data_IF_751292097427
#
_entry.id   IF_751292097427
#
_cell.length_a   1.000
_cell.length_b   1.000
_cell.length_c   1.000
_cell.angle_alpha   90.00
_cell.angle_beta   90.00
_cell.angle_gamma   90.00
#
_symmetry.space_group_name_H-M   'P 1'
#
loop_
_entity.id
_entity.type
_entity.pdbx_description
1 polymer ?
#
# COMPACT_ATOMS: atom_id res chain seq x y z
N UNK A 1 12.63 -4.12 38.66
CA UNK A 1 11.34 -4.61 38.59
C UNK A 1 9.80 -4.03 38.67
N UNK A 2 9.78 -3.33 37.42
CA UNK A 2 8.28 -2.77 38.10
C UNK A 2 7.67 -3.12 36.03
N UNK A 3 6.38 -4.37 36.62
CA UNK A 3 5.88 -4.63 35.41
C UNK A 3 4.62 -3.76 34.96
N UNK A 4 5.20 -3.12 33.88
CA UNK A 4 3.98 -2.05 33.04
C UNK A 4 2.85 -2.66 32.71
N UNK A 5 1.80 -3.00 33.53
CA UNK A 5 0.49 -3.55 33.35
C UNK A 5 0.01 -2.87 32.14
N UNK A 6 0.11 -3.56 30.60
CA UNK A 6 -0.79 -2.88 29.52
C UNK A 6 -2.20 -3.10 30.42
N UNK A 7 -2.76 -2.24 29.82
CA UNK A 7 -3.82 -0.94 30.53
C UNK A 7 -4.84 -2.66 29.50
N UNK A 8 -5.87 -2.95 29.97
CA UNK A 8 -7.03 -3.91 28.87
C UNK A 8 -7.68 -3.34 27.70
N UNK A 9 -7.26 -3.45 26.75
CA UNK A 9 -8.04 -3.19 25.72
C UNK A 9 -9.48 -3.05 26.16
N UNK A 10 -10.12 -1.64 26.19
CA UNK A 10 -11.54 -1.85 26.40
C UNK A 10 -12.19 -2.66 24.64
N UNK A 11 -12.87 -3.74 25.26
CA UNK A 11 -13.17 -4.70 24.16
C UNK A 11 -14.27 -3.80 23.22
N UNK A 12 -14.38 -3.35 22.41
CA UNK A 12 -14.59 -2.18 21.74
C UNK A 12 -16.34 -3.17 21.01
N UNK A 13 -17.58 -2.25 21.40
CA UNK A 13 -18.52 -3.01 20.79
C UNK A 13 -19.25 -2.32 19.55
N UNK A 14 -19.49 -2.76 18.47
CA UNK A 14 -20.05 -2.36 17.05
C UNK A 14 -21.73 -2.88 17.29
N UNK A 15 -22.52 -1.45 16.98
CA UNK A 15 -23.80 -1.67 16.46
C UNK A 15 -24.15 -2.02 15.71
N UNK A 16 -24.80 -2.77 15.13
CA UNK A 16 -25.55 -3.27 13.77
C UNK A 16 -26.90 -3.05 13.96
N UNK A 17 -27.89 -2.16 12.92
CA UNK A 17 -29.28 -1.94 12.59
C UNK A 17 -29.64 -3.04 11.66
N UNK A 18 -29.87 -4.32 12.16
CA UNK A 18 -30.70 -5.16 11.40
C UNK A 18 -32.01 -4.93 11.18
N UNK A 19 -32.63 -5.08 10.23
CA UNK A 19 -34.11 -5.12 9.93
C UNK A 19 -35.07 -4.19 10.97
N UNK A 20 -34.40 -2.92 11.24
CA UNK A 20 -34.69 -2.34 12.25
C UNK A 20 -34.41 -2.66 13.58
N UNK A 21 -33.73 -3.88 13.97
CA UNK A 21 -33.53 -3.87 15.19
C UNK A 21 -31.73 -3.88 15.40
N UNK A 22 -31.57 -3.09 16.63
CA UNK A 22 -29.95 -2.94 16.75
C UNK A 22 -29.54 -4.45 17.46
N UNK A 23 -28.47 -4.99 16.89
CA UNK A 23 -27.57 -6.08 17.88
C UNK A 23 -26.34 -5.56 17.81
N UNK A 24 -25.98 -5.80 18.65
CA UNK A 24 -24.26 -5.13 19.34
C UNK A 24 -23.45 -6.36 18.96
N UNK A 25 -22.45 -6.55 18.41
CA UNK A 25 -21.32 -7.41 18.33
C UNK A 25 -19.74 -6.67 19.04
N UNK A 26 -19.12 -8.03 19.47
CA UNK A 26 -17.90 -7.47 19.93
C UNK A 26 -16.90 -7.29 18.37
N UNK A 27 -15.58 -6.37 19.26
CA UNK A 27 -14.92 -6.27 17.34
C UNK A 27 -14.12 -6.93 17.17
N UNK A 28 -14.14 -8.04 18.82
CA UNK A 28 -12.73 -8.86 18.65
C UNK A 28 -13.82 -10.28 17.90
N UNK A 29 -14.54 -10.45 17.55
CA UNK A 29 -15.56 -11.45 16.76
C UNK A 29 -16.03 -10.86 15.39
N UNK A 30 -15.70 -9.96 14.87
CA UNK A 30 -15.66 -9.52 13.66
C UNK A 30 -14.55 -9.66 13.00
N UNK A 31 -13.30 -9.21 13.79
CA UNK A 31 -11.73 -9.16 13.35
C UNK A 31 -11.37 -10.61 12.94
N UNK A 32 -11.83 -11.75 13.81
CA UNK A 32 -11.50 -13.21 13.21
C UNK A 32 -11.70 -13.32 11.85
N UNK A 33 -12.67 -12.62 11.06
CA UNK A 33 -12.98 -12.47 9.54
C UNK A 33 -12.79 -11.45 9.03
N UNK A 34 -11.24 -10.55 8.85
CA UNK A 34 -11.07 -9.24 8.75
C UNK A 34 -11.40 -8.67 6.57
N UNK A 35 -11.58 -10.11 6.18
CA UNK A 35 -12.04 -9.45 4.71
C UNK A 35 -13.73 -9.91 4.92
N UNK A 36 -14.69 -10.06 5.53
CA UNK A 36 -16.35 -10.10 5.64
C UNK A 36 -16.42 -8.71 5.25
N UNK A 37 -17.58 -8.76 4.92
CA UNK A 37 -18.36 -7.32 4.90
C UNK A 37 -18.62 -7.13 6.58
N UNK A 38 -19.06 -7.52 7.66
CA UNK A 38 -18.83 -7.05 8.87
C UNK A 38 -17.87 -6.36 9.51
N UNK A 39 -16.48 -7.08 9.25
CA UNK A 39 -15.29 -6.17 9.21
C UNK A 39 -15.19 -4.92 8.20
N UNK A 40 -15.87 -4.94 7.27
CA UNK A 40 -15.66 -3.91 6.26
C UNK A 40 -16.49 -2.58 6.69
N UNK A 41 -17.49 -3.04 7.38
CA UNK A 41 -18.47 -1.90 7.77
C UNK A 41 -18.12 -1.38 8.79
N UNK A 42 -17.59 -2.43 10.44
CA UNK A 42 -17.22 -1.61 11.26
C UNK A 42 -15.96 -1.20 10.92
N UNK A 43 -14.80 -0.96 10.10
CA UNK A 43 -13.83 -0.27 9.72
C UNK A 43 -14.26 1.15 9.81
N UNK A 44 -15.39 1.36 9.40
CA UNK A 44 -16.20 2.73 8.74
C UNK A 44 -16.81 3.34 9.72
N UNK A 45 -17.16 2.59 11.02
CA UNK A 45 -18.13 2.55 12.02
C UNK A 45 -17.80 3.97 13.27
N UNK A 46 -18.15 5.04 13.47
CA UNK A 46 -17.17 5.40 14.60
C UNK A 46 -18.04 4.84 15.74
N UNK A 47 -17.14 5.03 17.25
CA UNK A 47 -17.75 4.63 18.53
C UNK A 47 -19.23 5.13 18.54
N UNK A 48 -19.92 4.68 19.26
CA UNK A 48 -21.53 4.70 19.38
C UNK A 48 -22.49 5.16 17.97
N UNK A 49 -21.81 5.16 16.61
CA UNK A 49 -22.46 4.83 15.32
C UNK A 49 -23.35 3.49 14.92
N UNK A 50 -24.42 3.55 14.49
CA UNK A 50 -25.25 2.14 14.62
C UNK A 50 -25.42 2.29 13.23
N UNK A 51 -24.60 1.30 12.25
CA UNK A 51 -24.50 0.26 10.89
C UNK A 51 -25.83 -0.44 10.51
N UNK A 52 -26.10 -0.01 9.17
CA UNK A 52 -27.16 -0.23 8.36
C UNK A 52 -27.37 -1.62 8.22
N UNK A 53 -27.79 -2.75 8.31
CA UNK A 53 -27.39 -4.23 7.65
C UNK A 53 -28.94 -5.15 7.14
N UNK A 54 -29.22 -5.04 5.74
CA UNK A 54 -30.26 -5.64 5.10
C UNK A 54 -30.06 -7.13 4.81
N UNK A 55 -30.26 -7.55 6.77
CA UNK A 55 -30.53 -9.28 6.43
C UNK A 55 -31.36 -9.31 7.38
N UNK A 56 -32.19 -10.40 7.52
CA UNK A 56 -33.03 -10.74 8.66
C UNK A 56 -32.87 -10.99 9.90
N UNK A 57 -33.15 -10.92 11.20
CA UNK A 57 -32.87 -10.41 12.24
C UNK A 57 -32.60 -11.53 12.98
N UNK A 58 -33.43 -12.35 12.77
CA UNK A 58 -33.18 -13.95 13.35
C UNK A 58 -31.97 -14.63 13.01
N UNK A 59 -31.89 -14.69 11.67
CA UNK A 59 -31.03 -15.33 10.95
C UNK A 59 -29.32 -14.60 11.01
N UNK A 60 -29.14 -13.22 11.15
CA UNK A 60 -28.08 -12.59 11.71
C UNK A 60 -27.47 -12.68 13.36
N UNK A 61 -28.87 -13.46 14.39
CA UNK A 61 -28.50 -13.52 15.42
C UNK A 61 -28.27 -14.82 15.83
N UNK A 62 -28.91 -15.86 14.87
CA UNK A 62 -27.79 -17.30 14.68
C UNK A 62 -26.41 -17.14 14.41
N UNK A 63 -25.90 -16.09 13.36
CA UNK A 63 -24.76 -15.90 12.81
C UNK A 63 -23.82 -15.42 13.98
N UNK A 64 -24.35 -14.63 14.72
CA UNK A 64 -23.33 -13.80 15.69
C UNK A 64 -23.23 -15.22 16.86
N UNK A 65 -24.23 -15.92 17.21
CA UNK A 65 -23.99 -17.10 17.94
C UNK A 65 -23.25 -18.16 17.14
N UNK A 66 -22.82 -18.09 16.21
CA UNK A 66 -22.07 -19.11 15.67
C UNK A 66 -21.04 -18.54 15.98
N UNK A 67 -20.55 -17.06 15.52
CA UNK A 67 -19.66 -16.40 15.29
C UNK A 67 -18.74 -16.93 17.33
N UNK A 68 -19.64 -16.64 18.21
CA UNK A 68 -19.26 -16.42 19.34
C UNK A 68 -19.44 -18.21 20.20
N UNK A 69 -19.51 -19.02 19.71
CA UNK A 69 -19.78 -20.36 20.33
C UNK A 69 -18.66 -21.15 19.14
N UNK A 70 -18.63 -21.11 17.76
CA UNK A 70 -18.53 -21.87 16.83
C UNK A 70 -19.23 -22.85 16.36
N UNK A 71 -20.68 -22.83 16.91
CA UNK A 71 -21.59 -24.56 16.87
C UNK A 71 -22.56 -23.63 16.32
N UNK A 72 -23.33 -24.38 14.90
CA UNK A 72 -25.05 -24.56 14.31
C UNK A 72 -25.59 -25.46 14.77
N UNK A 73 -26.61 -24.99 15.47
CA UNK A 73 -27.85 -25.72 15.66
C UNK A 73 -28.30 -26.05 14.24
N UNK A 74 -28.29 -27.61 14.00
CA UNK A 74 -28.58 -28.34 12.37
C UNK A 74 -29.35 -29.07 12.05
N UNK A 75 -30.83 -28.71 13.49
CA UNK A 75 -31.67 -29.76 13.75
C UNK A 75 -32.77 -29.01 12.47
N UNK A 76 -33.16 -27.66 12.08
CA UNK A 76 -33.83 -26.82 11.42
C UNK A 76 -33.17 -26.93 9.36
N UNK A 77 -33.42 -27.47 8.96
CA UNK A 77 -32.92 -27.52 7.49
C UNK A 77 -33.27 -26.07 7.00
N UNK A 78 -34.29 -25.82 7.24
CA UNK A 78 -34.76 -24.62 6.24
C UNK A 78 -34.30 -23.65 7.13
N UNK A 79 -33.99 -23.59 8.49
CA UNK A 79 -33.27 -22.27 8.95
C UNK A 79 -31.72 -22.42 8.70
N UNK A 80 -31.26 -23.48 8.52
CA UNK A 80 -29.77 -23.98 8.28
C UNK A 80 -30.13 -23.01 6.40
N UNK A 81 -30.18 -23.48 5.56
CA UNK A 81 -30.66 -22.77 4.06
C UNK A 81 -30.51 -21.42 4.30
N UNK A 82 -31.48 -20.51 5.28
CA UNK A 82 -31.31 -19.22 5.19
C UNK A 82 -29.92 -18.59 5.92
N UNK A 83 -29.67 -19.15 7.32
CA UNK A 83 -28.30 -19.01 7.55
C UNK A 83 -27.22 -19.15 6.44
N UNK A 84 -27.04 -20.12 5.95
CA UNK A 84 -26.01 -20.06 4.72
C UNK A 84 -26.19 -19.12 3.80
N UNK A 85 -27.52 -18.70 3.10
CA UNK A 85 -27.52 -17.68 2.51
C UNK A 85 -26.33 -15.86 3.23
N UNK A 86 -26.80 -16.35 4.66
CA UNK A 86 -26.27 -14.58 5.39
C UNK A 86 -25.04 -15.50 5.32
N UNK A 87 -24.33 -16.26 5.25
CA UNK A 87 -23.19 -16.05 5.35
C UNK A 87 -22.32 -15.94 4.38
N UNK A 88 -22.63 -16.12 3.03
CA UNK A 88 -22.35 -15.95 1.42
C UNK A 88 -22.95 -13.96 1.86
N UNK A 89 -23.93 -13.86 2.18
CA UNK A 89 -24.03 -12.00 1.66
C UNK A 89 -23.33 -11.45 2.52
N UNK A 90 -22.90 -11.76 3.61
CA UNK A 90 -21.76 -11.12 4.38
C UNK A 90 -20.41 -11.36 4.37
N UNK A 91 -20.48 -12.27 3.39
CA UNK A 91 -18.82 -12.91 2.70
C UNK A 91 -18.03 -13.16 4.22
N UNK A 92 -18.77 -14.10 4.98
CA UNK A 92 -18.38 -15.09 5.86
C UNK A 92 -17.84 -16.46 5.38
N UNK A 93 -16.27 -16.91 5.63
CA UNK A 93 -16.19 -18.41 5.24
C UNK A 93 -17.00 -19.04 5.77
N UNK A 94 -18.12 -20.06 5.27
CA UNK A 94 -19.15 -21.04 5.44
C UNK A 94 -17.93 -22.39 5.73
N UNK A 95 -18.56 -23.29 6.77
CA UNK A 95 -17.51 -23.93 7.69
C UNK A 95 -17.49 -25.18 6.47
N UNK A 96 -16.23 -26.07 6.57
CA UNK A 96 -16.75 -27.06 5.78
C UNK A 96 -17.74 -28.45 5.97
N UNK A 97 -17.61 -28.22 7.22
CA UNK A 97 -19.03 -29.59 7.67
C UNK A 97 -20.12 -29.04 6.66
N UNK A 98 -20.67 -27.73 6.98
CA UNK A 98 -21.79 -27.23 6.48
C UNK A 98 -21.48 -27.02 5.20
N UNK A 99 -20.42 -26.85 4.05
CA UNK A 99 -20.59 -27.63 2.86
C UNK A 99 -20.51 -28.87 2.33
N UNK A 100 -19.97 -29.58 2.94
CA UNK A 100 -20.11 -31.47 2.74
C UNK A 100 -21.24 -31.46 2.83
N UNK A 101 -22.33 -31.04 4.04
CA UNK A 101 -23.66 -31.15 4.11
C UNK A 101 -24.23 -30.54 2.96
N UNK A 102 -23.98 -29.28 2.59
CA UNK A 102 -25.00 -28.91 1.36
C UNK A 102 -24.98 -29.78 -0.08
N UNK A 103 -23.61 -30.01 -0.22
CA UNK A 103 -23.01 -31.16 -1.38
C UNK A 103 -23.61 -32.24 -1.27
N UNK A 104 -23.63 -32.79 -0.32
CA UNK A 104 -24.65 -34.21 0.05
C UNK A 104 -25.91 -34.21 -0.33
N UNK A 105 -26.69 -32.91 0.01
CA UNK A 105 -27.88 -32.73 0.10
C UNK A 105 -28.66 -32.22 -1.71
N UNK A 106 -27.64 -31.85 -2.20
CA UNK A 106 -27.26 -31.09 -3.85
C UNK A 106 -27.82 -32.62 -4.54
N UNK A 107 -27.29 -33.85 -3.99
CA UNK A 107 -26.87 -34.70 -5.04
C UNK A 107 -28.17 -35.70 -4.95
N UNK A 108 -29.35 -35.29 -4.47
CA UNK A 108 -30.41 -36.29 -4.09
C UNK A 108 -31.51 -36.06 -4.46
N UNK A 109 -31.81 -34.80 -5.55
CA UNK A 109 -33.34 -34.61 -6.05
C UNK A 109 -33.27 -34.78 -7.57
N UNK A 110 -33.37 -35.86 -7.98
CA UNK A 110 -33.79 -36.32 -9.59
C UNK A 110 -35.69 -35.87 -9.72
N UNK A 111 -35.93 -34.95 -10.78
CA UNK A 111 -36.85 -34.96 -11.12
C UNK A 111 -37.18 -35.89 -12.30
N UNK A 112 -38.11 -37.10 -11.98
CA UNK A 112 -38.60 -37.84 -13.04
C UNK A 112 -40.08 -36.96 -13.62
N UNK A 113 -40.12 -36.26 -14.53
CA UNK A 113 -41.67 -36.14 -15.26
C UNK A 113 -41.27 -36.00 -16.72
N UNK A 114 -41.94 -36.84 -17.42
CA UNK A 114 -41.60 -36.90 -19.06
C UNK A 114 -42.65 -36.61 -19.68
N UNK A 115 -42.31 -36.42 -20.86
CA UNK A 115 -43.34 -36.36 -22.17
C UNK A 115 -43.96 -34.89 -22.95
N UNK A 116 -43.68 -34.82 -24.27
CA UNK A 116 -44.19 -33.17 -24.87
C UNK A 116 -43.30 -33.04 -26.04
N UNK A 117 -43.10 -33.66 -26.86
CA UNK A 117 -43.41 -33.25 -28.39
C UNK A 117 -42.66 -31.94 -28.94
N UNK A 118 -42.01 -32.00 -29.69
CA UNK A 118 -41.98 -31.71 -31.65
C UNK A 118 -41.73 -30.16 -31.92
N UNK A 119 -40.57 -30.22 -32.94
CA UNK A 119 -40.12 -29.34 -33.72
C UNK A 119 -40.43 -27.71 -33.52
N UNK A 120 -39.50 -27.12 -34.28
CA UNK A 120 -38.73 -27.03 -35.28
C UNK A 120 -37.72 -26.01 -35.51
N UNK A 121 -36.26 -26.68 -35.88
CA UNK A 121 -34.87 -25.55 -36.35
C UNK A 121 -35.22 -24.64 -37.25
N UNK A 122 -34.25 -23.64 -38.18
CA UNK A 122 -33.49 -22.45 -37.79
C UNK A 122 -34.03 -21.22 -38.83
N UNK A 123 -34.16 -20.01 -38.32
CA UNK A 123 -33.69 -19.22 -39.41
C UNK A 123 -33.51 -17.89 -38.76
N UNK A 124 -32.45 -16.56 -38.42
CA UNK A 124 -31.93 -15.73 -37.42
C UNK A 124 -33.13 -14.01 -37.78
N UNK A 125 -33.19 -13.97 -36.20
CA UNK A 125 -33.28 -12.44 -36.50
C UNK A 125 -32.14 -11.70 -36.35
N UNK A 126 -31.94 -10.58 -36.94
CA UNK A 126 -30.92 -9.13 -36.46
C UNK A 126 -31.62 -8.82 -35.46
N UNK A 127 -30.24 -8.86 -34.64
CA UNK A 127 -30.08 -8.02 -33.02
C UNK A 127 -29.87 -6.82 -33.43
N UNK A 128 -30.76 -5.74 -33.07
CA UNK A 128 -30.77 -3.95 -33.12
C UNK A 128 -30.18 -4.02 -31.89
N UNK A 129 -29.50 -3.16 -31.42
CA UNK A 129 -29.33 -2.54 -30.29
C UNK A 129 -30.80 -1.43 -30.32
N UNK A 130 -31.11 -1.43 -28.42
CA UNK A 130 -32.19 -0.53 -28.02
C UNK A 130 -31.64 0.53 -28.42
N UNK A 131 -32.08 1.39 -28.62
CA UNK A 131 -32.43 2.44 -29.32
C UNK A 131 -32.49 3.48 -27.48
N UNK A 132 -31.76 4.04 -27.27
CA UNK A 132 -31.63 4.52 -26.40
C UNK A 132 -32.70 6.06 -25.60
N UNK A 133 -33.52 6.02 -25.68
CA UNK A 133 -34.44 7.36 -25.28
C UNK A 133 -34.30 7.65 -24.22
N UNK A 134 -33.45 9.31 -24.84
CA UNK A 134 -32.84 10.36 -23.87
C UNK A 134 -34.31 11.37 -22.98
N UNK A 135 -34.49 10.52 -21.75
CA UNK A 135 -35.39 11.47 -21.14
C UNK A 135 -34.41 12.20 -20.23
N UNK A 136 -34.46 13.62 -20.84
CA UNK A 136 -33.85 15.04 -20.64
C UNK A 136 -34.96 15.34 -19.09
N UNK A 137 -34.05 16.01 -18.74
CA UNK A 137 -34.90 16.10 -16.65
C UNK A 137 -35.50 18.01 -17.41
N UNK A 138 -36.83 17.90 -17.51
CA UNK A 138 -37.64 19.29 -17.60
C UNK A 138 -37.06 20.29 -16.51
N UNK A 139 -36.33 21.34 -17.02
CA UNK A 139 -36.16 22.70 -16.00
C UNK A 139 -37.44 22.93 -15.71
N UNK A 140 -37.75 23.15 -14.17
CA UNK A 140 -38.63 24.09 -13.33
C UNK A 140 -37.78 25.61 -12.65
N UNK A 141 -38.30 26.08 -12.92
CA UNK A 141 -38.22 27.72 -12.21
C UNK A 141 -39.15 27.69 -10.99
N UNK A 142 -38.39 27.33 -9.69
CA UNK A 142 -39.33 27.36 -8.49
C UNK A 142 -38.53 28.43 -7.73
N UNK A 143 -38.32 29.75 -7.47
CA UNK A 143 -37.87 30.48 -6.15
C UNK A 143 -38.54 30.03 -4.78
N UNK A 144 -37.17 29.62 -4.30
CA UNK A 144 -37.99 29.48 -2.51
C UNK A 144 -36.73 30.25 -1.88
N UNK A 145 -36.91 30.93 -0.94
CA UNK A 145 -35.52 31.36 0.10
C UNK A 145 -35.33 30.33 1.12
N UNK A 146 -33.81 30.81 1.01
CA UNK A 146 -33.41 29.87 2.21
C UNK A 146 -33.02 28.30 3.33
N UNK A 147 -31.83 28.44 3.09
CA UNK A 147 -30.78 27.77 3.85
C UNK A 147 -29.69 26.97 3.51
N UNK A 148 -28.67 27.06 4.08
CA UNK A 148 -27.27 27.01 3.28
C UNK A 148 -27.11 25.70 2.79
N UNK A 149 -26.98 25.55 1.77
CA UNK A 149 -26.65 24.25 1.25
C UNK A 149 -25.48 24.32 0.98
N UNK A 150 -25.01 23.30 2.17
CA UNK A 150 -23.04 22.62 1.77
C UNK A 150 -23.05 22.19 -0.07
N UNK A 151 -22.60 23.38 -0.56
CA UNK A 151 -22.21 22.95 -2.37
C UNK A 151 -21.30 21.81 -2.03
N UNK A 152 -21.79 20.67 -1.78
CA UNK A 152 -20.51 19.31 -2.36
C UNK A 152 -20.42 19.51 -3.58
N UNK A 153 -20.08 19.84 -4.30
CA UNK A 153 -19.44 19.76 -5.89
C UNK A 153 -19.24 18.30 -5.95
N UNK A 154 -19.91 17.11 -6.52
CA UNK A 154 -19.00 16.18 -7.10
C UNK A 154 -17.50 15.99 -7.47
N UNK A 155 -16.66 15.81 -6.02
CA UNK A 155 -15.40 15.98 -6.37
C UNK A 155 -14.88 15.43 -7.56
N UNK A 156 -14.18 15.89 -8.58
CA UNK A 156 -13.66 15.48 -9.93
C UNK A 156 -12.93 13.81 -9.96
N UNK A 157 -13.04 13.16 -10.94
CA UNK A 157 -12.18 11.96 -10.88
C UNK A 157 -10.51 11.79 -10.30
N UNK A 158 -10.33 13.26 -10.93
CA UNK A 158 -8.69 13.26 -10.71
C UNK A 158 -8.88 14.06 -9.24
N UNK A 159 -9.65 14.59 -8.96
CA UNK A 159 -9.41 14.90 -7.24
C UNK A 159 -9.16 13.89 -6.52
N UNK A 160 -10.65 12.81 -6.64
CA UNK A 160 -10.71 11.55 -5.65
C UNK A 160 -9.32 11.05 -5.94
N UNK A 161 -8.90 10.73 -7.50
CA UNK A 161 -7.45 9.75 -6.94
C UNK A 161 -6.26 10.67 -6.70
N UNK A 162 -6.11 12.13 -6.87
CA UNK A 162 -5.39 12.65 -5.43
C UNK A 162 -5.48 12.62 -4.66
N UNK A 163 -6.64 12.65 -3.61
CA UNK A 163 -6.97 12.08 -2.37
C UNK A 163 -6.89 10.62 -2.42
N UNK A 164 -6.85 9.43 -2.83
CA UNK A 164 -6.33 8.47 -2.31
C UNK A 164 -4.98 7.72 -2.79
N UNK A 165 -3.73 8.84 -3.28
CA UNK A 165 -2.72 8.86 -3.51
C UNK A 165 -2.31 9.60 -2.43
N UNK A 166 -3.17 10.20 -1.65
CA UNK A 166 -2.30 11.10 -0.48
C UNK A 166 -2.75 10.14 0.77
N UNK A 167 -4.22 9.63 1.02
CA UNK A 167 -4.45 8.94 2.07
C UNK A 167 -3.56 7.84 1.76
N UNK A 168 -3.00 6.55 1.05
CA UNK A 168 -2.09 5.88 0.74
C UNK A 168 -0.79 6.11 1.11
N UNK A 169 -0.28 7.42 0.50
CA UNK A 169 0.83 7.92 0.86
C UNK A 169 1.21 8.12 2.40
N UNK A 170 0.01 8.48 3.19
CA UNK A 170 -0.06 9.17 4.45
C UNK A 170 -0.06 7.99 5.06
N UNK A 171 -0.62 6.78 5.15
CA UNK A 171 -0.33 5.45 5.09
C UNK A 171 0.75 4.75 5.67
N UNK A 172 1.55 5.08 3.74
CA UNK A 172 2.88 4.35 4.07
C UNK A 172 3.68 4.88 5.26
N UNK A 173 3.62 6.20 5.02
CA UNK A 173 4.56 6.89 5.89
C UNK A 173 4.18 6.58 7.45
N UNK A 174 2.81 6.82 7.86
CA UNK A 174 2.94 6.47 9.41
C UNK A 174 2.61 4.98 9.95
N UNK A 175 2.01 4.03 9.13
CA UNK A 175 2.69 2.79 9.39
C UNK A 175 3.48 1.88 9.32
N UNK A 176 4.67 2.08 8.19
CA UNK A 176 5.79 1.59 7.75
C UNK A 176 7.30 2.48 7.75
N UNK A 177 7.16 3.43 7.56
CA UNK A 177 8.80 4.43 7.69
C UNK A 177 8.51 5.38 8.93
N UNK A 178 7.86 6.20 9.02
CA UNK A 178 7.72 6.78 10.49
C UNK A 178 8.44 6.36 11.66
N UNK A 179 7.46 4.97 12.35
CA UNK A 179 8.15 4.14 13.46
C UNK A 179 9.37 4.00 13.25
N UNK A 180 10.13 3.67 12.11
CA UNK A 180 11.34 3.02 11.79
C UNK A 180 12.56 3.87 12.00
N UNK A 181 11.90 5.26 11.06
CA UNK A 181 13.20 6.20 11.36
C UNK A 181 13.17 7.30 13.22
N UNK A 182 11.97 7.28 13.69
CA UNK A 182 11.95 7.18 15.17
C UNK A 182 12.96 6.09 15.78
N UNK A 183 12.68 5.00 15.65
CA UNK A 183 13.36 3.96 16.49
C UNK A 183 14.85 4.17 15.86
N UNK A 184 14.85 3.95 14.73
CA UNK A 184 16.65 4.44 14.11
C UNK A 184 16.98 5.38 15.28
N UNK A 185 16.16 6.58 15.20
CA UNK A 185 16.60 7.75 15.96
C UNK A 185 17.01 7.72 17.49
N UNK A 186 15.94 7.39 18.01
CA UNK A 186 16.19 6.64 19.41
C UNK A 186 17.43 5.61 19.60
N UNK A 187 17.65 5.02 18.99
CA UNK A 187 18.89 3.88 18.76
C UNK A 187 20.26 4.65 18.54
N UNK A 188 19.94 6.37 18.14
CA UNK A 188 21.52 7.36 18.15
C UNK A 188 21.68 6.61 16.71
N UNK A 189 21.14 6.34 15.87
CA UNK A 189 21.79 6.13 14.55
C UNK A 189 21.27 6.56 13.27
N UNK A 190 22.31 7.55 12.49
CA UNK A 190 22.31 8.43 12.34
C UNK A 190 21.87 8.49 10.31
N UNK A 191 22.07 7.35 10.23
CA UNK A 191 22.64 6.96 8.77
C UNK A 191 21.85 5.30 8.47
N UNK A 192 20.51 5.38 7.88
CA UNK A 192 20.34 3.86 7.99
C UNK A 192 19.14 4.21 6.34
N UNK A 193 18.79 2.54 5.98
CA UNK A 193 17.70 2.36 5.24
C UNK A 193 16.96 1.30 5.07
N UNK A 194 15.70 2.10 4.70
CA UNK A 194 14.34 0.80 5.23
C UNK A 194 14.01 0.37 3.53
N UNK A 195 13.99 -1.27 3.26
CA UNK A 195 13.99 -1.29 1.98
C UNK A 195 12.55 -2.37 2.17
N UNK A 196 11.52 -1.30 1.63
CA UNK A 196 10.10 -1.75 1.09
C UNK A 196 9.93 -2.61 -0.11
N UNK A 197 9.34 -3.81 0.40
CA UNK A 197 9.13 -4.75 -0.90
C UNK A 197 7.73 -4.36 -0.89
N UNK A 198 7.26 -4.82 -2.36
CA UNK A 198 5.98 -4.77 -2.61
C UNK A 198 5.54 -5.34 -2.35
N UNK A 199 4.12 -5.43 -2.51
CA UNK A 199 2.76 -6.64 -2.39
C UNK A 199 3.13 -7.35 -3.66
N UNK A 200 2.53 -7.06 -4.81
CA UNK A 200 2.69 -7.70 -5.63
C UNK A 200 4.19 -8.56 -6.14
N UNK A 201 5.36 -8.38 -5.48
CA UNK A 201 6.38 -8.51 -6.03
C UNK A 201 6.77 -9.93 -5.33
N UNK A 202 6.01 -11.12 -6.13
CA UNK A 202 5.71 -12.36 -6.41
C UNK A 202 7.42 -13.33 -5.21
N UNK A 203 8.15 -12.90 -6.06
CA UNK A 203 9.55 -13.22 -5.83
C UNK A 203 10.45 -13.21 -4.60
N UNK A 204 9.96 -12.09 -4.16
CA UNK A 204 10.52 -11.41 -2.76
C UNK A 204 9.66 -11.47 -1.50
N UNK A 205 8.51 -11.81 -2.16
CA UNK A 205 7.30 -12.20 -0.70
C UNK A 205 7.54 -13.59 -0.25
N UNK A 206 7.33 -13.78 0.81
CA UNK A 206 7.32 -14.97 1.38
C UNK A 206 6.48 -15.77 0.93
N UNK A 207 6.08 -17.65 0.86
CA UNK A 207 5.49 -18.40 0.27
C UNK A 207 4.11 -17.97 1.87
N UNK A 208 3.42 -17.98 1.55
CA UNK A 208 2.33 -18.10 2.60
C UNK A 208 2.23 -19.38 2.78
N UNK A 209 2.70 -19.64 4.32
CA UNK A 209 2.72 -20.81 4.63
C UNK A 209 1.36 -21.32 4.64
N UNK A 210 0.95 -22.06 3.52
CA UNK A 210 -0.27 -22.68 3.42
C UNK A 210 -0.43 -24.09 4.76
N UNK A 211 -1.10 -23.79 5.18
CA UNK A 211 -1.81 -25.13 6.03
C UNK A 211 -1.09 -26.46 5.86
N UNK A 212 -1.03 -26.99 7.22
CA UNK A 212 -0.33 -28.33 7.13
C UNK A 212 1.68 -28.56 8.04
N UNK A 213 1.71 -27.51 9.14
CA UNK A 213 2.90 -27.63 9.10
C UNK A 213 2.97 -27.54 11.33
N UNK A 214 2.57 -28.58 12.08
CA UNK A 214 2.45 -28.97 13.12
C UNK A 214 3.67 -28.87 14.07
N UNK A 215 4.46 -28.13 13.46
CA UNK A 215 6.01 -27.76 13.82
C UNK A 215 6.06 -26.79 15.18
N UNK A 216 7.13 -26.51 15.98
CA UNK A 216 7.40 -25.71 16.63
C UNK A 216 7.77 -24.22 15.84
N UNK A 217 7.01 -23.00 16.27
CA UNK A 217 7.99 -22.27 15.88
C UNK A 217 9.43 -22.02 15.46
N UNK A 218 9.64 -22.35 14.40
CA UNK A 218 11.18 -22.02 13.51
C UNK A 218 11.57 -20.73 14.13
N UNK A 219 12.49 -20.50 14.08
CA UNK A 219 13.47 -19.27 14.86
C UNK A 219 13.06 -18.24 13.32
N UNK A 220 12.54 -17.43 12.82
CA UNK A 220 12.28 -17.00 12.27
C UNK A 220 13.54 -16.66 11.43
N UNK A 221 13.24 -17.63 10.28
CA UNK A 221 13.74 -17.34 8.76
C UNK A 221 14.52 -16.09 7.84
N UNK A 222 15.36 -15.55 9.01
CA UNK A 222 15.74 -13.66 8.69
C UNK A 222 16.48 -13.73 7.08
N UNK A 223 15.28 -13.00 5.78
CA UNK A 223 15.27 -12.38 4.89
C UNK A 223 16.50 -11.89 4.68
N UNK A 224 17.97 -12.11 3.90
CA UNK A 224 19.16 -11.17 4.06
C UNK A 224 18.95 -10.44 2.76
N UNK A 225 19.45 -9.63 2.60
CA UNK A 225 19.49 -8.53 1.79
C UNK A 225 21.01 -8.91 1.40
N UNK A 226 21.13 -8.71 0.32
CA UNK A 226 22.52 -9.59 -0.29
C UNK A 226 22.63 -7.94 -1.30
N UNK A 227 22.08 -7.56 -1.90
CA UNK A 227 22.69 -6.60 -2.93
C UNK A 227 21.42 -6.02 -3.51
N UNK A 228 21.89 -4.07 -3.93
CA UNK A 228 20.45 -3.16 -4.67
C UNK A 228 21.56 -2.92 -5.72
N UNK A 229 20.59 -2.77 -7.01
CA UNK A 229 21.09 -2.27 -7.63
C UNK A 229 22.18 -1.12 -7.83
N UNK A 230 22.29 -0.32 -7.33
CA UNK A 230 22.68 1.28 -6.99
C UNK A 230 23.13 1.33 -5.97
N UNK A 231 22.79 1.44 -4.83
CA UNK A 231 23.31 1.34 -3.63
C UNK A 231 24.25 0.29 -3.19
N UNK A 232 25.40 0.81 -2.00
CA UNK A 232 25.86 -0.43 -2.12
C UNK A 232 25.40 -0.42 -0.42
N UNK A 233 24.99 -1.47 0.21
CA UNK A 233 24.25 -2.28 1.13
C UNK A 233 25.63 -1.75 2.07
N UNK A 234 26.79 -1.89 2.06
CA UNK A 234 27.91 -1.71 3.49
C UNK A 234 28.05 0.36 3.88
N UNK A 235 27.49 0.85 2.60
CA UNK A 235 27.04 2.48 3.11
C UNK A 235 26.09 2.75 4.34
N UNK A 236 25.49 1.86 4.59
CA UNK A 236 24.38 2.16 5.91
C UNK A 236 24.75 1.18 7.07
N UNK A 237 24.31 2.32 8.39
CA UNK A 237 24.94 0.98 9.64
C UNK A 237 23.49 0.72 9.82
N UNK A 238 22.84 0.71 9.27
CA UNK A 238 20.95 -0.08 9.79
C UNK A 238 20.21 -0.09 8.25
N UNK A 239 19.98 -1.40 8.21
CA UNK A 239 19.21 -1.88 6.95
C UNK A 239 18.34 -2.57 7.40
N UNK A 240 16.91 -2.05 7.37
CA UNK A 240 15.57 -3.06 7.98
C UNK A 240 14.87 -3.20 6.36
N UNK A 241 14.57 -4.73 6.25
CA UNK A 241 13.38 -5.28 5.38
C UNK A 241 11.82 -4.88 6.25
N UNK A 242 10.80 -4.26 5.01
CA UNK A 242 9.87 -4.45 5.24
C UNK A 242 8.84 -4.62 4.19
N UNK A 243 8.06 -5.50 4.63
CA UNK A 243 6.98 -6.07 3.69
C UNK A 243 5.92 -5.78 3.44
N UNK A 244 5.62 -5.05 2.88
CA UNK A 244 4.42 -4.16 2.47
C UNK A 244 3.17 -5.02 1.69
N UNK A 245 2.24 -4.38 2.55
CA UNK A 245 0.80 -5.84 2.44
C UNK A 245 -0.55 -4.67 2.17
N UNK A 246 -1.51 -5.08 0.73
CA UNK A 246 -2.69 -4.87 0.53
C UNK A 246 -2.48 -4.52 -1.11
N UNK A 247 -3.63 -4.56 -1.57
CA UNK A 247 -3.65 -4.12 -3.18
C UNK A 247 -2.88 -2.87 -3.53
N UNK A 248 -3.10 -2.20 -2.80
CA UNK A 248 -2.21 -0.64 -3.27
C UNK A 248 -0.31 -0.65 -2.91
N UNK A 249 -0.60 -1.59 -3.00
CA UNK A 249 1.20 -1.05 -2.35
C UNK A 249 2.00 -2.15 -3.38
N UNK A 250 2.02 -1.84 -4.68
CA UNK A 250 2.55 -1.91 -5.81
C UNK A 250 3.57 -1.62 -6.14
N UNK A 251 4.93 -2.66 -7.17
CA UNK A 251 5.15 -1.76 -7.69
C UNK A 251 5.03 -0.62 -8.94
N UNK A 252 4.05 -0.61 -8.70
CA UNK A 252 3.81 0.33 -10.44
C UNK A 252 2.97 1.82 -9.26
N UNK A 253 2.93 1.59 -8.23
CA UNK A 253 2.43 2.47 -7.40
C UNK A 253 3.40 3.19 -7.41
N UNK A 254 4.42 2.54 -6.55
CA UNK A 254 5.84 2.92 -5.79
C UNK A 254 6.69 3.24 -6.80
N UNK A 255 7.02 2.76 -7.90
CA UNK A 255 7.17 3.45 -8.65
C UNK A 255 7.22 4.79 -9.73
N UNK A 256 6.16 5.08 -9.72
CA UNK A 256 5.71 6.71 -9.87
C UNK A 256 6.53 7.92 -9.36
N UNK A 257 7.02 8.63 -10.28
CA UNK A 257 8.20 9.67 -10.21
C UNK A 257 7.35 10.57 -9.04
N UNK A 258 5.82 10.90 -9.72
CA UNK A 258 4.75 11.86 -8.52
C UNK A 258 4.64 11.13 -7.05
N UNK A 259 4.66 9.83 -7.18
CA UNK A 259 4.20 9.30 -6.00
C UNK A 259 5.93 9.38 -4.64
N UNK A 260 7.26 9.37 -5.50
CA UNK A 260 8.37 9.29 -4.77
C UNK A 260 8.36 10.96 -4.00
N UNK A 261 8.35 11.89 -5.01
CA UNK A 261 8.51 12.98 -4.64
C UNK A 261 7.43 13.49 -3.93
N UNK A 262 6.34 13.05 -3.89
CA UNK A 262 5.65 13.67 -2.71
C UNK A 262 5.78 13.17 -1.51
N UNK A 263 6.19 11.15 -1.19
CA UNK A 263 6.14 10.83 -0.07
C UNK A 263 8.07 11.58 0.32
N UNK A 264 8.48 11.76 -0.39
CA UNK A 264 9.85 12.19 -0.33
C UNK A 264 9.57 14.20 0.86
N UNK A 265 8.45 14.80 -0.16
CA UNK A 265 8.83 15.92 0.44
C UNK A 265 7.61 15.98 1.78
N UNK A 266 6.73 14.98 1.98
CA UNK A 266 5.95 14.87 3.56
C UNK A 266 7.04 13.89 4.25
N UNK A 267 7.84 13.50 4.02
CA UNK A 267 8.94 12.54 4.83
C UNK A 267 9.61 13.65 5.15
N UNK A 268 10.25 14.64 4.23
CA UNK A 268 11.13 16.08 4.77
C UNK A 268 10.04 16.62 5.79
N UNK A 269 9.03 17.44 4.89
CA UNK A 269 7.72 18.33 6.15
C UNK A 269 8.04 17.80 7.51
N UNK A 270 7.66 16.38 7.41
CA UNK A 270 7.40 15.61 8.91
C UNK A 270 8.55 15.70 9.92
N UNK A 271 9.63 15.22 8.93
CA UNK A 271 11.20 15.45 10.20
C UNK A 271 11.82 16.92 10.27
N UNK A 272 10.98 18.09 9.63
CA UNK A 272 11.38 19.30 9.81
C UNK A 272 12.53 19.45 9.35
N UNK A 273 12.88 19.14 8.37
CA UNK A 273 13.98 19.26 7.49
C UNK A 273 14.23 20.66 6.83
N UNK A 274 14.74 21.18 6.94
CA UNK A 274 15.07 23.05 6.43
C UNK A 274 15.92 22.36 5.26
N UNK A 275 15.12 23.12 3.74
CA UNK A 275 15.44 23.26 2.52
C UNK A 275 17.02 23.66 2.40
N UNK A 276 18.01 23.43 1.99
CA UNK A 276 18.94 24.02 1.71
C UNK A 276 18.42 25.62 1.01
N UNK A 277 19.30 26.46 1.65
CA UNK A 277 19.41 27.69 0.94
C UNK A 277 19.50 27.59 -0.57
N UNK A 278 18.54 28.73 -1.23
CA UNK A 278 19.30 28.85 -2.41
C UNK A 278 20.46 28.77 -3.04
N UNK A 279 21.04 28.36 -3.97
CA UNK A 279 22.78 28.47 -4.41
C UNK A 279 22.55 29.95 -4.72
N UNK A 280 23.61 30.70 -4.34
CA UNK A 280 23.92 31.95 -4.61
C UNK A 280 23.72 32.51 -5.95
N UNK A 281 23.19 33.22 -6.35
CA UNK A 281 23.19 33.87 -7.75
C UNK A 281 24.65 33.41 -8.48
N UNK A 282 24.73 32.79 -9.56
CA UNK A 282 26.32 32.86 -10.15
C UNK A 282 26.55 34.38 -10.01
N UNK A 283 27.81 34.35 -9.05
CA UNK A 283 28.54 35.94 -9.44
C UNK A 283 28.43 36.42 -10.68
N UNK A 284 27.82 38.03 -11.25
CA UNK A 284 28.23 38.25 -12.24
C UNK A 284 29.55 37.80 -12.11
N UNK A 285 30.47 37.78 -13.96
CA UNK A 285 31.71 37.84 -14.38
C UNK A 285 32.01 39.24 -13.76
N UNK A 286 33.11 39.79 -13.12
CA UNK A 286 33.72 40.38 -13.06
C UNK A 286 34.49 41.03 -13.44
N UNK A 287 34.08 42.23 -14.25
CA UNK A 287 34.01 43.39 -15.66
C UNK A 287 35.29 42.95 -15.57
N UNK A 288 35.94 42.24 -16.82
CA UNK A 288 37.57 41.78 -17.44
C UNK A 288 38.08 43.51 -17.74
N UNK A 289 38.81 43.31 -17.02
CA UNK A 289 39.45 44.84 -17.02
C UNK A 289 39.95 44.89 -18.43
N UNK A 290 40.10 45.84 -19.32
CA UNK A 290 40.60 45.85 -20.76
C UNK A 290 42.29 46.05 -20.46
N UNK A 291 42.74 44.95 -21.23
CA UNK A 291 44.33 44.53 -21.39
C UNK A 291 45.25 45.97 -21.33
N UNK A 292 46.04 45.98 -21.06
CA UNK A 292 47.39 47.25 -21.14
C UNK A 292 47.38 47.14 -22.91
N UNK A 293 47.00 48.27 -23.14
CA UNK A 293 47.74 48.48 -24.41
C UNK A 293 49.30 48.08 -24.63
N UNK A 294 49.37 46.74 -25.59
CA UNK A 294 50.52 46.10 -25.89
C UNK A 294 51.15 47.61 -26.81
N UNK A 295 52.14 47.46 -26.86
CA UNK A 295 53.21 48.61 -27.00
C UNK A 295 53.80 48.08 -28.37
N UNK A 296 53.67 47.87 -29.68
CA UNK A 296 54.08 47.71 -30.88
C UNK A 296 55.41 48.07 -30.39
N UNK A 297 56.70 46.35 -30.87
CA UNK A 297 57.75 46.70 -31.22
C UNK A 297 58.11 45.81 -32.56
N UNK A 298 58.11 46.54 -33.66
CA UNK A 298 58.99 45.91 -34.45
C UNK A 298 60.34 45.59 -34.76
N UNK A 299 60.75 44.72 -35.22
CA UNK A 299 62.13 44.32 -35.72
C UNK A 299 63.29 43.07 -34.64
N UNK A 300 63.04 41.81 -35.25
CA UNK A 300 64.28 41.32 -35.05
C UNK A 300 64.77 40.03 -34.65
N UNK A 301 64.57 39.08 -36.13
CA UNK A 301 65.45 38.32 -35.99
C UNK A 301 66.10 37.35 -35.08
N UNK A 302 66.09 35.89 -35.28
CA UNK A 302 66.98 34.83 -34.62
C UNK A 302 65.99 33.51 -34.40
N UNK A 303 66.19 32.49 -34.55
CA UNK A 303 66.18 30.81 -34.06
C UNK A 303 66.93 30.71 -32.53
N UNK A 304 66.09 30.20 -31.54
CA UNK A 304 66.90 28.75 -31.14
C UNK A 304 65.65 27.85 -30.46
N UNK A 305 66.36 26.49 -30.63
CA UNK A 305 65.87 25.88 -30.15
C UNK A 305 66.70 25.92 -28.45
N UNK A 306 65.56 24.97 -27.70
CA UNK A 306 66.21 24.41 -26.87
C UNK A 306 65.09 23.74 -25.48
N UNK A 307 65.89 23.01 -25.30
CA UNK A 307 64.88 21.62 -24.81
C UNK A 307 64.13 22.22 -23.49
N UNK A 308 62.46 22.31 -23.11
CA UNK A 308 62.06 22.06 -21.94
C UNK A 308 62.16 20.91 -21.32
N UNK A 309 62.48 20.60 -20.27
CA UNK A 309 62.63 19.64 -18.88
C UNK A 309 61.09 20.40 -18.62
N UNK A 310 60.11 19.89 -18.88
CA UNK A 310 59.11 20.45 -17.97
C UNK A 310 59.14 20.07 -16.60
N UNK A 311 59.21 21.18 -15.59
CA UNK A 311 59.34 20.71 -14.01
C UNK A 311 57.73 19.91 -13.91
N UNK A 312 57.43 18.26 -13.31
CA UNK A 312 56.05 18.48 -12.95
C UNK A 312 55.61 19.32 -11.62
N UNK A 313 54.03 19.94 -12.64
CA UNK A 313 53.43 20.59 -12.17
C UNK A 313 52.13 19.43 -11.51
N UNK A 314 52.49 18.45 -10.89
CA UNK A 314 51.01 17.95 -10.47
C UNK A 314 49.87 18.25 -10.46
N UNK A 315 48.96 19.06 -11.16
CA UNK A 315 47.19 19.70 -11.47
C UNK A 315 46.91 18.53 -10.65
N UNK A 316 47.02 18.62 -9.16
CA UNK A 316 45.98 18.36 -8.16
C UNK A 316 44.70 18.88 -8.65
N UNK A 317 44.25 17.83 -9.37
CA UNK A 317 42.88 18.36 -10.00
C UNK A 317 41.78 18.63 -8.43
N UNK A 318 40.87 19.50 -8.37
CA UNK A 318 40.29 20.22 -7.13
C UNK A 318 39.36 19.19 -6.98
N UNK A 319 39.57 18.40 -5.96
CA UNK A 319 39.22 17.90 -4.96
C UNK A 319 37.49 18.14 -5.81
N UNK A 320 36.44 17.67 -6.11
CA UNK A 320 35.00 18.43 -6.04
C UNK A 320 34.87 18.77 -4.80
N UNK A 321 33.83 19.39 -4.60
CA UNK A 321 33.66 19.84 -2.84
C UNK A 321 32.70 18.78 -2.62
N UNK A 322 32.66 18.14 -1.53
CA UNK A 322 31.82 17.19 -1.40
C UNK A 322 30.18 17.44 -2.01
N UNK A 323 29.34 16.22 -2.68
CA UNK A 323 28.41 16.94 -2.91
C UNK A 323 27.51 16.81 -1.83
N UNK A 324 26.44 17.85 -1.43
CA UNK A 324 25.90 17.96 -0.32
C UNK A 324 25.24 16.32 -0.37
N UNK A 325 25.37 15.74 0.70
CA UNK A 325 23.81 14.16 0.81
C UNK A 325 22.98 15.15 0.71
N UNK A 326 21.81 14.49 -0.05
CA UNK A 326 20.22 14.72 0.62
C UNK A 326 20.05 14.17 1.97
N UNK A 327 19.68 14.73 2.92
CA UNK A 327 19.20 13.71 4.36
C UNK A 327 17.96 12.82 3.79
N UNK A 328 17.35 12.79 3.08
CA UNK A 328 16.44 11.51 2.45
C UNK A 328 16.46 11.52 0.92
N UNK A 329 16.62 10.19 0.87
CA UNK A 329 16.73 9.50 -0.62
C UNK A 329 15.69 8.57 -0.92
N UNK A 330 15.00 8.39 -1.65
CA UNK A 330 14.04 7.42 -2.26
C UNK A 330 14.10 7.10 -3.29
N UNK A 331 13.67 6.06 -3.93
CA UNK A 331 14.44 5.04 -4.85
C UNK A 331 13.73 4.08 -4.97
N UNK A 332 13.61 3.40 -6.49
CA UNK A 332 13.58 2.13 -6.27
C UNK A 332 14.48 1.61 -7.26
N UNK A 333 14.88 0.25 -6.39
CA UNK A 333 16.45 -0.76 -7.24
C UNK A 333 15.34 -1.84 -7.31
N UNK A 334 16.30 -2.44 -7.65
CA UNK A 334 16.35 -3.68 -7.99
C UNK A 334 16.81 -4.58 -6.79
N UNK A 335 16.52 -5.31 -6.06
CA UNK A 335 17.19 -6.24 -5.01
C UNK A 335 17.65 -7.63 -5.07
N UNK A 336 18.51 -8.00 -4.65
CA UNK A 336 18.46 -9.48 -4.32
C UNK A 336 18.15 -9.78 -3.06
N UNK A 337 17.76 -11.03 -2.18
CA UNK A 337 17.63 -11.51 -1.09
C UNK A 337 17.71 -13.06 -1.17
N UNK A 338 18.92 -12.87 0.17
CA UNK A 338 19.12 -14.09 0.38
C UNK A 338 17.54 -15.10 1.13
N UNK A 339 17.02 -16.17 0.94
CA UNK A 339 16.44 -17.08 2.03
C UNK A 339 16.63 -18.42 2.05
N UNK A 340 16.56 -18.95 3.36
CA UNK A 340 16.61 -20.47 3.48
C UNK A 340 15.26 -21.17 3.08
N UNK A 341 15.14 -21.78 2.27
CA UNK A 341 14.02 -22.42 2.16
C UNK A 341 13.71 -23.72 3.22
N UNK A 342 12.94 -24.66 3.10
CA UNK A 342 12.28 -25.55 3.92
C UNK A 342 13.73 -26.35 4.01
N UNK A 343 14.09 -27.03 3.04
CA UNK A 343 15.28 -28.07 2.75
C UNK A 343 16.60 -27.51 3.29
N UNK A 344 16.53 -26.33 4.07
CA UNK A 344 17.83 -25.69 4.64
C UNK A 344 18.70 -25.34 3.10
N UNK A 345 18.24 -24.69 2.22
CA UNK A 345 19.21 -24.81 0.94
C UNK A 345 18.57 -23.00 1.02
N UNK A 346 20.23 -22.26 0.83
CA UNK A 346 19.98 -21.13 0.28
C UNK A 346 19.53 -20.58 -1.16
N UNK A 347 18.21 -20.06 -1.02
CA UNK A 347 17.85 -19.90 -2.01
C UNK A 347 18.17 -17.87 -2.11
N UNK A 348 18.46 -17.74 -3.88
CA UNK A 348 18.26 -16.14 -4.06
C UNK A 348 17.13 -15.72 -4.36
N UNK A 349 16.30 -15.03 -4.15
CA UNK A 349 15.06 -13.84 -5.34
C UNK A 349 15.62 -12.90 -5.18
N UNK A 350 15.31 -12.09 -6.88
CA UNK A 350 15.31 -11.06 -7.02
C UNK A 350 14.19 -9.66 -7.56
N UNK A 351 14.07 -9.00 -7.18
CA UNK A 351 12.87 -8.25 -7.39
C UNK A 351 12.90 -6.66 -7.18
N UNK A 352 11.99 -5.83 -7.51
CA UNK A 352 11.98 -4.37 -7.36
C UNK A 352 11.53 -4.14 -5.89
N UNK A 353 11.81 -3.26 -5.43
CA UNK A 353 12.15 -2.59 -3.86
C UNK A 353 11.82 -0.91 -3.77
N UNK A 354 11.34 -0.38 -3.04
CA UNK A 354 11.40 0.73 -2.83
C UNK A 354 12.66 1.35 -1.53
N UNK A 355 13.28 1.56 -1.73
CA UNK A 355 14.68 2.17 -0.47
C UNK A 355 14.19 3.61 -0.08
N UNK A 356 14.35 3.67 0.75
CA UNK A 356 14.21 4.99 2.09
C UNK A 356 15.39 4.80 2.46
N UNK A 357 16.35 5.59 1.65
CA UNK A 357 17.70 6.47 2.71
C UNK A 357 17.75 7.52 3.12
N UNK A 358 17.49 7.39 4.96
CA UNK A 358 17.57 8.83 5.72
C UNK A 358 19.22 8.81 6.58
N UNK A 359 19.64 9.96 6.32
CA UNK A 359 21.01 10.36 6.76
C UNK A 359 20.29 11.73 7.85
N UNK A 360 20.11 11.52 8.97
CA UNK A 360 20.36 12.53 10.09
C UNK A 360 21.55 13.28 10.30
N UNK A 361 21.79 14.35 9.66
CA UNK A 361 23.35 14.62 9.88
C UNK A 361 23.57 16.56 9.68
#
# INVERSE_FOLDING_TARGET
>A
MEDSLATPYQARTVTFLVSGTPVSVSEELILKYPYSKLADIASYSLPGETATIECPADDFRDLVRYLETEKIDDSDETRLARLLGTFELLQIPIPDYLRFRRMSQSSGTAPLTSAGTSSSRPGPAESYPPAYDSVAPAFAPSSSLGFGKIQTEPLTIQQKIALAVEERLTNLLMEHILPLVEGQATSGIYNGAFVLIPSNSASLQRPSETTYDYGPPREQLEDELISLSSSNISRFNYVKLVRLQGVGNTVQFLSQVQVIEELKKQLKARLQLRDPPPPPPPAAPAPVSPPPPQKKSKWGWMRSQSSDIVPNVGVVAPIPPPVPREPINIRTEEASMRRMDHMGLYVTASGTVLVVEVSLL
#
